data_IF_790889708817
#
_entry.id   IF_790889708817
#
_cell.length_a   1.000
_cell.length_b   1.000
_cell.length_c   1.000
_cell.angle_alpha   90.00
_cell.angle_beta   90.00
_cell.angle_gamma   90.00
#
_symmetry.space_group_name_H-M   'P 1'
#
loop_
_entity.id
_entity.type
_entity.pdbx_description
1 polymer ?
#
# COMPACT_ATOMS: atom_id res chain seq x y z
N UNK A 1 20.88 -28.61 -10.29
CA UNK A 1 20.05 -29.30 -9.42
C UNK A 1 20.06 -28.21 -7.92
N UNK A 2 19.10 -27.21 -7.99
CA UNK A 2 19.12 -26.34 -6.97
C UNK A 2 18.15 -27.04 -5.75
N UNK A 3 18.56 -27.27 -4.35
CA UNK A 3 17.39 -28.12 -3.36
C UNK A 3 16.90 -26.68 -3.20
N UNK A 4 15.35 -26.94 -3.36
CA UNK A 4 14.50 -27.08 -2.15
C UNK A 4 14.61 -26.21 -0.59
N UNK A 5 15.18 -25.23 -0.40
CA UNK A 5 15.04 -25.15 1.09
C UNK A 5 13.89 -25.03 1.94
N UNK A 6 13.83 -26.44 2.63
CA UNK A 6 12.43 -26.55 3.63
C UNK A 6 11.87 -25.17 3.98
N UNK A 7 10.78 -25.24 4.22
CA UNK A 7 9.64 -24.09 4.57
C UNK A 7 10.00 -24.45 6.00
N UNK A 8 10.37 -23.13 6.96
CA UNK A 8 10.63 -22.82 8.11
C UNK A 8 9.21 -23.53 8.75
N UNK A 9 10.00 -24.30 10.13
CA UNK A 9 9.06 -25.10 11.05
C UNK A 9 7.99 -23.47 11.82
N UNK A 10 7.08 -23.76 12.39
CA UNK A 10 6.17 -22.79 13.03
C UNK A 10 7.43 -22.65 14.36
N UNK A 11 8.06 -21.68 14.71
CA UNK A 11 8.81 -21.54 16.07
C UNK A 11 7.23 -21.23 16.84
N UNK A 12 7.60 -21.72 18.07
CA UNK A 12 6.62 -22.01 19.51
C UNK A 12 6.66 -20.55 19.56
N UNK A 13 6.01 -19.85 19.69
CA UNK A 13 5.45 -18.49 20.72
C UNK A 13 6.59 -18.17 21.71
N UNK A 14 7.12 -17.16 21.49
CA UNK A 14 8.26 -16.46 22.32
C UNK A 14 7.80 -16.74 23.88
N UNK A 15 7.79 -17.33 24.77
CA UNK A 15 7.93 -17.17 26.01
C UNK A 15 8.32 -16.31 26.79
N UNK A 16 7.19 -15.53 27.12
CA UNK A 16 7.34 -14.17 27.97
C UNK A 16 8.24 -14.01 28.13
N UNK A 17 8.87 -14.92 29.27
CA UNK A 17 10.14 -14.68 29.87
C UNK A 17 11.35 -14.81 28.66
N UNK A 18 11.01 -14.44 27.63
CA UNK A 18 12.48 -14.28 26.72
C UNK A 18 12.51 -12.56 26.11
N UNK A 19 11.68 -11.58 26.61
CA UNK A 19 11.11 -10.32 26.06
C UNK A 19 12.32 -9.72 26.90
N UNK A 20 13.31 -9.06 26.40
CA UNK A 20 14.44 -8.19 27.00
C UNK A 20 13.97 -7.13 27.69
N UNK A 21 13.77 -6.98 29.17
CA UNK A 21 12.83 -5.85 29.74
C UNK A 21 11.73 -6.48 30.50
N UNK A 22 11.51 -7.54 30.42
CA UNK A 22 10.05 -8.04 31.42
C UNK A 22 10.33 -8.34 32.88
N UNK A 23 11.86 -8.30 33.10
CA UNK A 23 12.34 -7.90 34.75
C UNK A 23 12.25 -6.50 35.11
N UNK A 24 11.11 -5.89 35.38
CA UNK A 24 10.80 -5.04 36.77
C UNK A 24 12.11 -4.86 37.43
N UNK A 25 12.85 -3.85 38.01
CA UNK A 25 13.76 -3.77 39.14
C UNK A 25 13.97 -4.76 40.21
N UNK A 26 12.56 -5.17 40.52
CA UNK A 26 12.48 -6.02 41.66
C UNK A 26 11.95 -7.35 41.42
N UNK A 27 12.11 -8.18 40.84
CA UNK A 27 11.28 -9.71 40.71
C UNK A 27 10.58 -9.89 41.71
N UNK A 28 9.39 -8.72 41.01
CA UNK A 28 7.86 -9.14 41.88
C UNK A 28 6.90 -9.82 40.70
N UNK A 29 6.46 -10.55 40.86
CA UNK A 29 5.07 -11.60 40.42
C UNK A 29 3.50 -11.10 40.05
N UNK A 30 3.72 -9.83 41.28
CA UNK A 30 2.63 -9.16 40.93
C UNK A 30 2.62 -8.35 40.15
N UNK A 31 3.62 -7.71 39.23
CA UNK A 31 4.07 -6.49 38.42
C UNK A 31 3.10 -7.40 36.93
N UNK A 32 3.83 -8.41 36.93
CA UNK A 32 3.27 -9.05 35.38
C UNK A 32 1.63 -9.60 35.44
N UNK A 33 0.77 -9.96 36.48
CA UNK A 33 -0.31 -10.13 36.50
C UNK A 33 -0.92 -8.67 36.15
N UNK A 34 -0.31 -7.61 36.93
CA UNK A 34 -0.81 -6.52 36.20
C UNK A 34 -0.48 -6.20 34.31
N UNK A 35 -0.02 -6.43 34.28
CA UNK A 35 0.65 -6.02 32.53
C UNK A 35 -0.48 -6.73 31.82
N UNK A 36 -0.36 -8.09 32.14
CA UNK A 36 -1.64 -8.90 31.77
C UNK A 36 -3.03 -8.35 31.30
N UNK A 37 -3.64 -7.92 32.72
CA UNK A 37 -4.90 -6.86 33.28
C UNK A 37 -4.55 -5.87 32.41
N UNK A 38 -3.74 -5.48 32.11
CA UNK A 38 -3.51 -3.97 31.19
C UNK A 38 -3.51 -3.93 30.26
N UNK A 39 -2.79 -4.86 29.11
CA UNK A 39 -2.70 -5.30 28.02
C UNK A 39 -4.48 -5.71 27.40
N UNK A 40 -4.76 -6.56 28.46
CA UNK A 40 -6.38 -6.75 27.89
C UNK A 40 -7.52 -6.02 28.09
N UNK A 41 -7.34 -4.68 28.81
CA UNK A 41 -8.46 -4.00 29.46
C UNK A 41 -8.44 -2.77 27.94
N UNK A 42 -7.42 -2.41 27.31
CA UNK A 42 -6.65 -1.65 26.34
C UNK A 42 -8.27 -1.32 25.52
N UNK A 43 -9.36 -1.28 25.59
CA UNK A 43 -10.29 -0.85 24.58
C UNK A 43 -9.64 0.33 23.89
N UNK A 44 -9.52 -0.34 22.64
CA UNK A 44 -9.26 0.49 21.31
C UNK A 44 -9.86 1.81 21.66
N UNK A 45 -8.68 2.91 22.30
CA UNK A 45 -9.01 4.03 22.38
C UNK A 45 -9.24 5.03 21.18
N UNK A 46 -10.48 5.19 20.27
CA UNK A 46 -10.65 5.75 18.90
C UNK A 46 -10.84 7.13 19.10
N UNK A 47 -9.24 7.96 18.57
CA UNK A 47 -9.32 9.05 18.62
C UNK A 47 -10.01 10.45 18.59
N UNK A 48 -10.87 9.52 17.29
CA UNK A 48 -12.21 10.29 16.92
C UNK A 48 -13.31 9.33 16.72
N UNK A 49 -14.43 10.16 17.23
CA UNK A 49 -15.81 9.67 16.81
C UNK A 49 -15.94 8.63 15.79
N UNK A 50 -16.26 7.39 16.08
CA UNK A 50 -16.65 6.42 15.32
C UNK A 50 -17.16 6.84 13.62
N UNK A 51 -18.13 7.21 13.38
CA UNK A 51 -18.51 8.11 12.73
C UNK A 51 -17.77 8.91 12.09
N UNK A 52 -17.33 9.81 12.60
CA UNK A 52 -15.74 10.69 11.78
C UNK A 52 -14.93 10.23 10.93
N UNK A 53 -14.70 9.23 11.50
CA UNK A 53 -13.62 8.07 11.02
C UNK A 53 -14.20 7.48 9.82
N UNK A 54 -15.42 6.69 9.78
CA UNK A 54 -16.07 6.41 8.41
C UNK A 54 -16.09 7.34 7.38
N UNK A 55 -17.10 8.03 7.49
CA UNK A 55 -17.22 9.39 6.46
C UNK A 55 -15.78 9.92 6.17
N UNK A 56 -15.21 9.87 6.88
CA UNK A 56 -13.87 10.73 6.49
C UNK A 56 -13.03 9.52 5.29
N UNK A 57 -12.95 8.38 5.55
CA UNK A 57 -12.01 7.37 5.14
C UNK A 57 -13.17 7.14 3.45
N UNK A 58 -14.53 6.87 3.81
CA UNK A 58 -15.39 7.44 2.54
C UNK A 58 -15.13 8.21 1.67
N UNK A 59 -15.26 10.08 2.33
CA UNK A 59 -15.03 10.55 1.64
C UNK A 59 -13.80 10.81 0.90
N UNK A 60 -12.12 10.24 1.45
CA UNK A 60 -11.06 10.01 0.65
C UNK A 60 -11.79 9.09 -0.33
N UNK A 61 -11.99 7.82 -0.26
CA UNK A 61 -12.16 6.67 -1.33
C UNK A 61 -12.52 7.61 -2.58
N UNK A 62 -13.90 7.91 -2.44
CA UNK A 62 -15.16 8.93 -3.14
C UNK A 62 -14.32 10.27 -3.81
N UNK A 63 -13.73 10.78 -3.43
CA UNK A 63 -13.53 11.92 -3.86
C UNK A 63 -12.15 11.77 -4.59
N UNK A 64 -11.08 10.98 -4.80
CA UNK A 64 -9.86 10.76 -4.96
C UNK A 64 -9.93 10.66 -6.12
N UNK A 65 -10.56 9.78 -6.52
CA UNK A 65 -10.85 9.29 -7.88
C UNK A 65 -10.95 10.44 -8.98
N UNK A 66 -12.40 11.07 -8.80
CA UNK A 66 -13.00 12.27 -9.78
C UNK A 66 -11.74 13.34 -9.50
N UNK A 67 -11.56 13.90 -7.91
CA UNK A 67 -10.33 14.68 -8.20
C UNK A 67 -9.05 14.65 -9.42
N UNK A 68 -8.31 13.52 -9.37
CA UNK A 68 -7.44 13.46 -10.22
C UNK A 68 -7.69 13.05 -11.74
N UNK A 69 -9.43 12.77 -11.85
CA UNK A 69 -10.33 13.00 -13.48
C UNK A 69 -10.36 14.48 -13.87
N UNK A 70 -10.39 15.61 -13.09
CA UNK A 70 -11.06 16.75 -12.78
C UNK A 70 -9.24 17.48 -13.45
N UNK A 71 -8.08 17.00 -12.41
CA UNK A 71 -6.59 17.34 -12.62
C UNK A 71 -6.54 17.21 -14.09
N UNK A 72 -6.25 16.29 -14.38
CA UNK A 72 -6.45 15.48 -16.21
C UNK A 72 -7.30 16.39 -17.12
N UNK A 73 -8.30 16.73 -16.82
CA UNK A 73 -8.99 17.56 -17.55
C UNK A 73 -8.86 18.74 -17.50
N UNK A 74 -8.25 19.45 -16.73
CA UNK A 74 -7.63 20.81 -16.44
C UNK A 74 -6.53 20.61 -17.30
N UNK A 75 -5.50 19.97 -16.75
CA UNK A 75 -4.38 20.08 -17.28
C UNK A 75 -3.90 19.47 -19.00
N UNK A 76 -5.18 18.29 -19.50
CA UNK A 76 -5.16 18.36 -20.84
C UNK A 76 -6.25 19.09 -22.03
N UNK A 77 -6.96 19.65 -21.05
CA UNK A 77 -8.22 20.45 -22.44
C UNK A 77 -8.76 21.58 -21.77
N UNK A 78 -7.73 22.22 -20.72
CA UNK A 78 -8.23 23.85 -20.16
C UNK A 78 -7.17 24.30 -20.25
N UNK A 79 -6.02 23.53 -20.85
CA UNK A 79 -4.38 23.89 -20.63
C UNK A 79 -3.73 24.59 -19.57
N UNK A 80 -4.37 23.74 -18.35
CA UNK A 80 -4.20 24.43 -16.98
C UNK A 80 -4.56 25.37 -16.12
N UNK A 81 -5.66 25.61 -17.03
CA UNK A 81 -6.79 27.39 -16.20
C UNK A 81 -7.96 26.34 -15.68
N UNK A 82 -7.53 26.20 -14.55
CA UNK A 82 -9.01 26.05 -13.09
C UNK A 82 -10.46 26.67 -13.44
N UNK A 83 -10.35 27.95 -13.59
CA UNK A 83 -11.37 28.83 -14.40
C UNK A 83 -11.94 27.76 -15.29
N UNK A 84 -11.73 27.90 -16.15
CA UNK A 84 -12.11 27.17 -17.64
C UNK A 84 -12.55 25.99 -17.37
N UNK A 85 -11.80 25.33 -16.38
CA UNK A 85 -12.52 23.88 -16.01
C UNK A 85 -13.91 24.11 -15.20
N UNK A 86 -13.86 25.12 -14.20
CA UNK A 86 -15.25 25.48 -13.00
C UNK A 86 -16.50 25.95 -14.45
N UNK A 87 -16.26 26.33 -15.52
CA UNK A 87 -17.17 27.21 -16.09
C UNK A 87 -17.60 25.87 -16.95
N UNK A 88 -16.89 25.15 -17.26
CA UNK A 88 -17.09 23.85 -18.36
C UNK A 88 -18.16 23.31 -17.19
N UNK A 89 -17.78 22.59 -15.97
CA UNK A 89 -18.59 22.40 -14.82
C UNK A 89 -19.86 22.67 -14.56
N UNK A 90 -19.79 24.27 -14.34
CA UNK A 90 -20.62 24.95 -14.36
C UNK A 90 -22.26 25.24 -15.45
N UNK A 91 -21.18 24.81 -16.60
CA UNK A 91 -21.73 24.65 -18.01
C UNK A 91 -23.20 23.27 -17.99
N UNK A 92 -22.24 22.13 -18.18
CA UNK A 92 -22.90 21.06 -18.40
C UNK A 92 -23.17 19.93 -17.18
N UNK A 93 -23.14 20.64 -16.01
CA UNK A 93 -23.66 20.47 -14.71
C UNK A 93 -23.06 18.96 -14.17
N UNK A 94 -23.77 17.58 -13.95
CA UNK A 94 -23.55 16.49 -13.41
C UNK A 94 -23.70 15.73 -14.86
N UNK A 95 -23.83 15.91 -15.74
CA UNK A 95 -23.52 15.28 -17.11
C UNK A 95 -22.23 15.32 -17.84
N UNK A 96 -21.94 16.56 -17.36
CA UNK A 96 -20.35 16.97 -18.10
C UNK A 96 -19.54 16.10 -16.95
N UNK A 97 -19.21 16.22 -15.87
CA UNK A 97 -18.72 15.60 -15.35
C UNK A 97 -18.82 14.34 -15.50
N UNK A 98 -19.72 13.36 -15.79
CA UNK A 98 -20.03 11.85 -16.18
C UNK A 98 -19.12 11.44 -17.72
N UNK A 99 -19.07 12.32 -18.68
CA UNK A 99 -18.80 12.37 -19.83
C UNK A 99 -17.11 12.62 -19.76
N UNK A 100 -16.46 13.27 -19.11
CA UNK A 100 -15.27 13.03 -18.38
C UNK A 100 -14.09 11.72 -18.08
N UNK A 101 -15.62 10.58 -17.62
CA UNK A 101 -14.89 9.50 -16.94
C UNK A 101 -14.14 8.86 -18.34
N UNK A 102 -13.04 8.26 -18.68
CA UNK A 102 -12.75 7.54 -19.22
C UNK A 102 -13.23 6.23 -19.69
N UNK A 103 -13.57 5.63 -20.80
CA UNK A 103 -14.05 4.70 -20.72
C UNK A 103 -13.12 3.34 -21.18
N UNK A 104 -13.22 2.37 -20.19
CA UNK A 104 -11.62 1.41 -20.17
C UNK A 104 -12.17 0.24 -21.35
N UNK A 105 -11.03 1.08 -22.26
CA UNK A 105 -10.69 -0.08 -23.71
C UNK A 105 -10.09 -1.14 -23.57
N UNK A 106 -10.88 -2.27 -24.32
CA UNK A 106 -9.94 -3.47 -24.07
C UNK A 106 -8.22 -3.63 -24.35
N UNK A 107 -7.85 -2.62 -25.07
CA UNK A 107 -6.88 -2.54 -25.04
C UNK A 107 -5.89 -1.72 -24.06
N UNK A 108 -6.56 -0.66 -23.75
CA UNK A 108 -6.14 -0.06 -22.55
C UNK A 108 -5.71 -1.63 -21.40
N UNK A 109 -6.55 -1.99 -21.05
CA UNK A 109 -6.83 -3.35 -20.22
C UNK A 109 -5.50 -4.13 -20.59
N UNK A 110 -5.33 -4.78 -21.76
CA UNK A 110 -4.39 -5.21 -22.14
C UNK A 110 -3.10 -4.37 -21.58
N UNK A 111 -2.81 -3.69 -22.18
CA UNK A 111 -1.37 -2.76 -21.79
C UNK A 111 -1.50 -2.82 -20.22
N UNK A 112 -2.20 -2.44 -19.72
CA UNK A 112 -1.97 -2.22 -18.27
C UNK A 112 -1.46 -3.72 -17.52
N UNK A 113 -2.75 -4.62 -18.20
CA UNK A 113 -2.25 -6.12 -17.30
C UNK A 113 -1.18 -6.76 -17.94
N UNK A 114 -0.91 -6.56 -19.28
CA UNK A 114 0.72 -6.86 -19.90
C UNK A 114 1.68 -6.30 -18.65
N UNK A 115 1.87 -5.11 -19.15
CA UNK A 115 2.94 -4.09 -18.11
C UNK A 115 3.05 -4.29 -16.92
N UNK A 116 1.77 -5.22 -15.89
CA UNK A 116 1.79 -5.68 -14.50
C UNK A 116 2.03 -6.43 -14.53
N UNK A 117 1.91 -7.65 -15.29
CA UNK A 117 2.59 -9.55 -15.66
C UNK A 117 4.22 -8.62 -15.85
N UNK A 118 4.74 -7.99 -16.37
CA UNK A 118 6.25 -7.76 -16.85
C UNK A 118 6.74 -7.32 -15.56
N UNK A 119 6.20 -6.42 -15.08
CA UNK A 119 7.06 -5.83 -13.30
C UNK A 119 6.99 -6.51 -12.17
N UNK A 120 6.08 -7.89 -12.16
CA UNK A 120 5.67 -8.35 -11.54
C UNK A 120 6.75 -9.86 -11.45
N UNK A 121 7.03 -9.94 -12.76
CA UNK A 121 7.92 -10.76 -13.01
C UNK A 121 9.59 -10.62 -13.11
N UNK A 122 9.71 -9.31 -13.36
CA UNK A 122 10.63 -8.74 -12.72
C UNK A 122 11.16 -8.67 -11.50
N UNK A 123 9.97 -8.29 -10.09
CA UNK A 123 10.40 -8.12 -9.20
C UNK A 123 10.35 -9.80 -8.48
N UNK A 124 9.84 -11.01 -8.87
CA UNK A 124 10.03 -12.29 -8.68
C UNK A 124 11.35 -12.56 -9.04
N UNK A 125 12.08 -12.44 -10.44
CA UNK A 125 12.86 -13.18 -11.34
C UNK A 125 14.14 -12.59 -10.78
N UNK A 126 14.08 -11.25 -11.22
CA UNK A 126 15.49 -10.37 -10.81
C UNK A 126 16.29 -10.41 -9.68
N UNK A 127 17.70 -10.67 -9.83
CA UNK A 127 18.14 -11.08 -8.24
C UNK A 127 18.28 -9.47 -7.67
N UNK A 128 17.73 -10.19 -5.87
CA UNK A 128 17.82 -8.33 -5.52
C UNK A 128 18.97 -9.20 -4.14
N UNK A 129 19.21 -8.29 -3.24
CA UNK A 129 19.40 -8.43 -1.74
C UNK A 129 18.18 -8.97 -1.26
N UNK A 130 18.30 -9.70 -0.14
CA UNK A 130 17.54 -9.70 0.92
C UNK A 130 17.22 -9.07 1.76
N UNK A 131 16.28 -8.37 2.19
CA UNK A 131 16.62 -7.59 3.35
C UNK A 131 15.11 -7.97 4.20
N UNK A 132 15.37 -7.77 5.39
CA UNK A 132 14.32 -8.33 6.37
C UNK A 132 13.24 -6.76 6.74
N UNK A 133 11.68 -6.76 7.01
CA UNK A 133 11.36 -6.07 7.78
C UNK A 133 11.30 -6.13 8.97
N UNK A 134 10.51 -5.29 10.33
CA UNK A 134 10.32 -5.41 11.19
C UNK A 134 9.47 -6.47 11.44
N UNK A 135 9.88 -7.40 13.25
CA UNK A 135 8.78 -8.13 13.40
C UNK A 135 7.52 -7.80 13.43
N UNK A 136 6.53 -8.59 13.12
CA UNK A 136 5.23 -8.00 13.81
C UNK A 136 5.19 -8.19 15.03
N UNK A 137 3.61 -7.85 16.20
CA UNK A 137 3.37 -7.71 17.09
C UNK A 137 2.93 -9.60 17.02
N UNK A 138 2.60 -10.14 16.56
CA UNK A 138 2.34 -11.42 15.97
C UNK A 138 3.90 -12.53 15.80
N UNK A 139 4.64 -11.64 15.86
CA UNK A 139 6.31 -12.91 15.80
C UNK A 139 6.52 -13.00 14.04
N UNK A 140 5.81 -12.18 13.47
CA UNK A 140 6.04 -12.89 12.08
C UNK A 140 6.80 -11.36 11.42
N UNK A 141 8.43 -11.92 10.63
CA UNK A 141 9.40 -11.07 9.63
C UNK A 141 8.92 -11.45 8.22
N UNK A 142 8.22 -10.27 8.15
CA UNK A 142 8.42 -10.30 6.55
C UNK A 142 9.56 -10.07 5.74
N UNK A 143 10.13 -10.60 4.84
CA UNK A 143 11.36 -10.96 3.84
C UNK A 143 10.97 -10.47 2.29
N UNK A 144 11.72 -9.19 2.05
CA UNK A 144 11.75 -8.66 0.83
C UNK A 144 13.15 -8.88 -0.11
N UNK A 145 12.55 -8.57 -1.21
CA UNK A 145 14.25 -8.60 -1.95
C UNK A 145 14.39 -6.89 -2.69
N UNK A 146 15.41 -6.57 -2.44
CA UNK A 146 16.07 -5.35 -2.87
C UNK A 146 16.33 -5.43 -3.90
N UNK A 147 15.42 -5.80 -5.18
CA UNK A 147 15.41 -5.12 -6.79
C UNK A 147 15.43 -4.26 -7.26
N UNK A 148 14.52 -3.31 -6.86
CA UNK A 148 13.97 -2.01 -7.29
C UNK A 148 14.56 -1.52 -8.34
N UNK A 149 15.86 -1.14 -8.09
CA UNK A 149 16.64 -0.27 -9.07
C UNK A 149 17.12 -0.80 -10.19
N UNK A 150 16.96 -2.50 -10.40
CA UNK A 150 17.43 -3.25 -11.37
C UNK A 150 16.18 -3.23 -12.10
N UNK A 151 14.99 -3.59 -11.69
CA UNK A 151 13.78 -3.50 -12.12
C UNK A 151 13.92 -2.41 -13.19
N UNK A 152 13.53 -0.94 -11.94
CA UNK A 152 13.75 0.02 -13.45
C UNK A 152 14.65 -0.08 -14.31
N UNK A 153 16.07 0.14 -14.36
CA UNK A 153 16.59 0.08 -15.06
C UNK A 153 16.24 -0.94 -16.33
N UNK A 154 15.61 -2.52 -16.19
CA UNK A 154 15.30 -3.17 -16.90
C UNK A 154 13.99 -2.87 -17.37
N UNK A 155 12.99 -2.20 -16.78
CA UNK A 155 12.31 -1.92 -17.42
C UNK A 155 12.19 -0.62 -18.35
N UNK A 156 13.02 0.47 -17.91
CA UNK A 156 13.77 1.58 -19.06
C UNK A 156 14.26 1.47 -20.10
N UNK A 157 15.13 0.34 -19.87
CA UNK A 157 16.17 -0.11 -21.40
C UNK A 157 15.08 -1.07 -22.42
N UNK A 158 14.14 -1.95 -21.89
CA UNK A 158 13.36 -2.43 -22.76
C UNK A 158 12.27 -1.77 -23.41
N UNK A 159 12.11 -0.45 -22.56
CA UNK A 159 11.23 0.66 -23.07
C UNK A 159 11.88 1.09 -24.20
N UNK A 160 12.79 1.49 -24.48
CA UNK A 160 13.75 2.39 -25.11
C UNK A 160 13.97 1.40 -26.57
N UNK A 161 14.19 0.26 -26.02
CA UNK A 161 14.84 -0.71 -26.94
C UNK A 161 13.77 -1.56 -27.98
N UNK A 162 12.27 -1.31 -27.49
CA UNK A 162 11.11 -1.44 -28.66
C UNK A 162 10.33 0.19 -28.88
N UNK A 163 10.61 1.04 -28.23
CA UNK A 163 10.81 2.42 -28.92
C UNK A 163 11.15 2.92 -30.76
N UNK A 164 12.40 2.65 -30.42
CA UNK A 164 13.07 2.60 -31.82
C UNK A 164 13.18 1.53 -32.81
#
# INVERSE_FOLDING_TARGET
MHRAAAPPQPQPPVRAENVPGAAGPDGDPECCSSWKETIMAETPKMVHAPIVTYVSVLSLLTLCPPFVILLWYTMVHADGSVVQTWNYLNQQGLQGFKDLWPIPTAIAWKIIAAFAAFEALLQLFLPGKRVEGPISPMGNQPVYKANGVLAYAVTLVTYISLWW
#
